data_IF_583172441893
#
_entry.id   IF_583172441893
#
_cell.length_a   1.000
_cell.length_b   1.000
_cell.length_c   1.000
_cell.angle_alpha   90.00
_cell.angle_beta   90.00
_cell.angle_gamma   90.00
#
_symmetry.space_group_name_H-M   'P 1'
#
loop_
_entity.id
_entity.type
_entity.pdbx_description
1 polymer ?
#
# COMPACT_ATOMS: atom_id res chain seq x y z
N UNK A 1 8.44 -4.94 -26.12
CA UNK A 1 7.12 -5.74 -26.08
C UNK A 1 7.18 -5.57 -24.30
N UNK A 2 5.42 -5.01 -24.45
CA UNK A 2 4.83 -4.82 -23.45
C UNK A 2 5.20 -5.89 -22.16
N UNK A 3 5.48 -6.03 -20.74
CA UNK A 3 5.75 -7.30 -20.33
C UNK A 3 4.60 -8.09 -19.99
N UNK A 4 4.38 -9.84 -20.19
CA UNK A 4 3.08 -10.08 -19.71
C UNK A 4 2.94 -10.09 -18.66
N UNK A 5 1.62 -9.65 -18.21
CA UNK A 5 1.08 -9.07 -16.52
C UNK A 5 0.52 -10.77 -16.77
N UNK A 6 0.62 -11.22 -16.09
CA UNK A 6 0.20 -12.36 -15.08
C UNK A 6 -1.09 -12.30 -14.68
N UNK A 7 -2.61 -12.58 -14.61
CA UNK A 7 -3.74 -12.66 -13.92
C UNK A 7 -3.73 -13.39 -12.63
N UNK A 8 -2.93 -14.88 -12.48
CA UNK A 8 -2.68 -15.72 -12.46
C UNK A 8 -1.69 -15.28 -10.69
N UNK A 9 -2.21 -15.41 -9.39
CA UNK A 9 -1.49 -15.40 -8.13
C UNK A 9 -1.13 -16.87 -8.32
N UNK A 10 0.27 -16.86 -7.84
CA UNK A 10 1.04 -18.44 -7.79
C UNK A 10 1.18 -18.25 -6.19
N UNK A 11 0.89 -17.64 -5.82
CA UNK A 11 1.83 -17.56 -3.89
C UNK A 11 0.27 -18.50 -3.20
N UNK A 12 0.81 -19.31 -2.13
CA UNK A 12 -0.35 -19.46 -1.19
C UNK A 12 -0.39 -18.51 -0.11
N UNK A 13 -1.27 -18.67 0.76
CA UNK A 13 -1.68 -17.73 1.92
C UNK A 13 -1.07 -18.51 3.12
N UNK A 14 -0.12 -18.18 3.53
CA UNK A 14 -0.07 -18.00 5.26
C UNK A 14 -0.88 -17.57 6.14
N UNK A 15 -1.01 -17.93 7.24
CA UNK A 15 -2.43 -17.13 8.08
C UNK A 15 -1.29 -17.30 9.82
N UNK A 16 -1.81 -16.09 10.15
CA UNK A 16 -1.34 -16.16 11.25
C UNK A 16 -2.34 -15.31 12.58
N UNK A 17 -2.86 -15.77 13.49
CA UNK A 17 -3.38 -15.41 14.20
C UNK A 17 -2.97 -13.91 15.18
N UNK A 18 -3.70 -12.84 14.92
CA UNK A 18 -3.26 -11.40 15.35
C UNK A 18 -4.33 -10.93 16.46
N UNK A 19 -4.23 -10.47 17.40
CA UNK A 19 -4.96 -9.93 17.99
C UNK A 19 -6.65 -10.82 18.24
N UNK A 20 -7.55 -10.56 17.64
CA UNK A 20 -9.01 -11.09 17.86
C UNK A 20 -9.59 -11.94 16.23
N UNK A 21 -8.49 -11.53 15.41
CA UNK A 21 -8.62 -11.89 14.30
C UNK A 21 -7.11 -12.94 13.45
N UNK A 22 -7.45 -13.61 12.22
CA UNK A 22 -6.66 -13.83 11.52
C UNK A 22 -5.75 -12.85 10.40
N UNK A 23 -4.84 -12.94 9.78
CA UNK A 23 -4.03 -11.82 9.06
C UNK A 23 -3.36 -12.97 7.99
N UNK A 24 -3.77 -13.28 6.85
CA UNK A 24 -3.36 -13.54 5.79
C UNK A 24 -2.02 -13.26 4.94
N UNK A 25 -1.19 -13.87 4.54
CA UNK A 25 0.00 -13.72 3.81
C UNK A 25 0.94 -14.67 3.09
N UNK A 26 1.27 -13.81 2.15
CA UNK A 26 2.60 -13.97 1.29
C UNK A 26 4.18 -14.22 1.84
N UNK A 27 4.37 -15.67 1.64
CA UNK A 27 5.63 -15.77 1.74
C UNK A 27 6.30 -16.87 1.06
N UNK A 28 7.44 -15.97 0.47
CA UNK A 28 8.09 -17.04 -0.58
C UNK A 28 8.96 -17.64 0.29
N UNK A 29 9.63 -17.59 1.20
CA UNK A 29 10.92 -18.41 1.96
C UNK A 29 12.05 -17.60 1.47
N UNK A 30 13.35 -17.75 1.98
CA UNK A 30 14.48 -17.05 2.03
C UNK A 30 15.15 -18.14 0.40
N UNK A 31 15.46 -17.21 -0.73
CA UNK A 31 16.56 -17.74 -1.59
C UNK A 31 17.89 -18.54 -1.52
N UNK A 32 18.25 -18.31 0.04
CA UNK A 32 19.34 -18.79 0.30
C UNK A 32 20.71 -17.29 0.60
N UNK A 33 20.03 -16.27 0.23
CA UNK A 33 20.58 -15.36 0.55
C UNK A 33 20.51 -14.69 2.00
N UNK A 34 21.61 -13.67 2.27
CA UNK A 34 21.60 -13.12 3.68
C UNK A 34 20.50 -11.55 3.86
N UNK A 35 20.08 -11.58 2.13
CA UNK A 35 19.44 -10.12 2.17
C UNK A 35 18.75 -10.03 3.18
N UNK A 36 18.00 -8.78 3.57
CA UNK A 36 16.70 -8.34 4.56
C UNK A 36 15.41 -8.75 3.49
N UNK A 37 14.52 -9.67 4.44
CA UNK A 37 13.05 -9.31 3.85
C UNK A 37 12.44 -8.36 3.68
N UNK A 38 11.95 -8.43 2.00
CA UNK A 38 11.31 -7.48 1.13
C UNK A 38 9.54 -7.44 2.13
N UNK A 39 9.30 -6.58 2.78
CA UNK A 39 8.04 -6.28 3.28
C UNK A 39 7.08 -5.72 2.08
N UNK A 40 6.19 -6.44 1.94
CA UNK A 40 4.86 -5.46 0.64
C UNK A 40 3.56 -5.05 1.06
N UNK A 41 3.51 -4.08 1.49
CA UNK A 41 2.37 -3.87 2.15
C UNK A 41 1.53 -2.81 0.75
N UNK A 42 -0.03 -3.38 0.42
CA UNK A 42 -0.76 -2.71 0.01
C UNK A 42 -1.71 -2.16 0.25
N UNK A 43 -2.70 -0.93 -0.32
CA UNK A 43 -3.81 -0.47 0.21
C UNK A 43 -4.99 -0.53 -0.41
N UNK A 44 -5.73 0.69 -0.54
CA UNK A 44 -7.40 0.57 -0.93
C UNK A 44 -7.16 0.43 -2.33
N UNK A 45 -8.20 -0.68 -2.66
CA UNK A 45 -8.92 -1.51 -2.35
C UNK A 45 -8.17 -2.89 -2.30
N UNK A 46 -7.04 -2.76 -2.68
CA UNK A 46 -6.56 -3.99 -3.12
C UNK A 46 -6.40 -5.23 -1.72
N UNK A 47 -5.07 -6.21 -2.26
CA UNK A 47 -4.86 -7.21 -1.24
C UNK A 47 -3.07 -7.24 -1.75
N UNK A 48 -2.64 -8.54 -1.33
CA UNK A 48 -1.28 -9.12 -1.45
C UNK A 48 -1.39 -9.68 -3.07
N UNK A 49 -1.95 -9.82 -3.62
CA UNK A 49 -2.31 -10.30 -4.80
C UNK A 49 -2.29 -8.59 -6.25
N UNK A 50 -2.06 -7.87 -5.55
CA UNK A 50 -1.60 -6.58 -6.23
C UNK A 50 -0.14 -6.20 -6.52
N UNK A 51 0.81 -7.18 -5.68
CA UNK A 51 2.26 -7.47 -5.92
C UNK A 51 2.81 -8.53 -6.38
N UNK A 52 2.29 -9.30 -7.11
CA UNK A 52 2.17 -10.97 -7.36
C UNK A 52 3.24 -11.16 -8.48
N UNK A 53 2.93 -9.90 -9.67
CA UNK A 53 3.97 -9.91 -10.34
C UNK A 53 5.27 -8.97 -10.47
N UNK A 54 5.10 -8.31 -9.03
CA UNK A 54 6.59 -7.58 -8.67
C UNK A 54 7.17 -8.99 -7.87
N UNK A 55 6.45 -9.52 -7.21
CA UNK A 55 7.07 -10.17 -6.10
C UNK A 55 7.88 -11.35 -7.13
N UNK A 56 7.28 -11.58 -8.12
CA UNK A 56 8.00 -12.95 -9.06
C UNK A 56 9.54 -12.28 -9.51
N UNK A 57 9.83 -11.38 -9.78
CA UNK A 57 10.75 -10.57 -9.91
C UNK A 57 11.55 -10.20 -8.87
N UNK A 58 10.99 -10.29 -7.78
CA UNK A 58 12.33 -9.35 -6.28
C UNK A 58 12.40 -11.43 -5.54
N UNK A 59 11.91 -12.10 -5.68
CA UNK A 59 11.64 -13.24 -4.96
C UNK A 59 13.24 -14.25 -4.91
N UNK A 60 13.44 -14.04 -6.42
CA UNK A 60 15.03 -14.52 -6.77
C UNK A 60 15.66 -13.98 -5.85
N UNK A 61 15.80 -13.37 -5.20
CA UNK A 61 16.61 -12.07 -4.58
C UNK A 61 16.46 -11.98 -3.13
N UNK A 62 15.42 -11.65 -2.47
CA UNK A 62 15.18 -11.80 -1.16
C UNK A 62 14.11 -12.48 -0.98
N UNK A 63 13.75 -12.94 0.36
CA UNK A 63 11.98 -13.26 0.88
C UNK A 63 11.31 -12.23 0.34
N UNK A 64 10.07 -12.56 0.37
CA UNK A 64 9.29 -11.55 0.01
C UNK A 64 7.84 -11.75 0.93
N UNK A 65 7.75 -10.82 1.68
CA UNK A 65 6.28 -10.93 2.17
C UNK A 65 5.38 -10.13 2.25
N UNK A 66 4.14 -10.50 1.65
CA UNK A 66 3.07 -9.22 1.48
C UNK A 66 1.55 -9.94 2.48
N UNK A 67 1.70 -9.13 3.67
CA UNK A 67 0.33 -9.39 4.56
C UNK A 67 -0.77 -8.80 3.71
N UNK A 68 -2.00 -9.17 3.82
CA UNK A 68 -3.50 -8.88 3.54
C UNK A 68 -3.52 -7.94 4.52
N UNK A 69 -3.88 -6.79 4.33
CA UNK A 69 -4.36 -5.83 5.93
C UNK A 69 -6.16 -6.09 6.34
N UNK A 70 -5.88 -6.41 7.72
CA UNK A 70 -7.09 -6.78 8.52
C UNK A 70 -8.28 -6.35 7.58
N UNK A 71 -9.99 -7.13 7.41
CA UNK A 71 -10.55 -6.80 6.45
C UNK A 71 -10.68 -6.67 5.26
N UNK A 72 -9.42 -7.21 4.54
CA UNK A 72 -8.68 -6.66 2.96
C UNK A 72 -8.47 -8.24 2.41
N UNK A 73 -8.46 -8.51 1.08
CA UNK A 73 -7.76 -9.99 1.13
C UNK A 73 -8.62 -11.17 1.49
N UNK A 74 -7.40 -12.16 1.79
CA UNK A 74 -7.71 -13.12 2.28
C UNK A 74 -7.62 -13.04 4.33
N UNK A 75 -7.07 -12.17 4.75
CA UNK A 75 -7.88 -11.67 5.75
C UNK A 75 -9.03 -11.26 6.70
N UNK A 76 -8.96 -12.26 7.87
CA UNK A 76 -10.43 -12.13 8.92
C UNK A 76 -10.86 -10.49 8.90
N UNK A 77 -12.18 -10.08 9.14
CA UNK A 77 -12.29 -9.03 9.67
C UNK A 77 -11.96 -8.15 11.27
N UNK A 78 -11.94 -7.07 11.29
CA UNK A 78 -11.79 -6.96 12.47
C UNK A 78 -12.96 -6.35 13.26
N UNK A 79 -12.56 -7.01 14.63
CA UNK A 79 -13.25 -7.09 15.79
C UNK A 79 -13.80 -6.50 16.43
N UNK A 80 -13.70 -4.89 15.90
CA UNK A 80 -14.12 -3.62 16.58
C UNK A 80 -15.39 -3.12 15.15
N UNK A 81 -14.67 -3.66 13.59
CA UNK A 81 -15.55 -3.32 12.74
C UNK A 81 -15.40 -1.89 12.39
N UNK A 82 -14.31 -1.09 12.95
CA UNK A 82 -14.45 0.13 12.95
C UNK A 82 -13.01 0.50 11.23
N UNK A 83 -12.00 -0.41 11.20
CA UNK A 83 -11.43 -0.38 10.62
C UNK A 83 -10.57 1.28 10.25
N UNK A 84 -10.33 1.46 10.88
CA UNK A 84 -9.21 2.81 11.15
C UNK A 84 -8.21 2.99 10.83
N UNK A 85 -7.05 4.02 10.53
CA UNK A 85 -5.71 4.22 10.37
C UNK A 85 -5.41 2.99 11.71
N UNK A 86 -5.25 3.51 12.94
CA UNK A 86 -4.53 2.71 14.18
C UNK A 86 -5.36 1.52 14.21
N UNK A 87 -6.68 0.60 13.84
CA UNK A 87 -6.98 -0.36 14.04
C UNK A 87 -5.94 -1.12 13.03
N UNK A 88 -5.60 -0.57 11.48
CA UNK A 88 -4.91 -0.92 11.02
C UNK A 88 -3.32 -1.40 11.48
N UNK A 89 -2.76 -0.03 12.39
CA UNK A 89 -1.62 -0.49 12.44
C UNK A 89 -1.56 -1.22 13.32
N UNK A 90 -2.47 -1.21 14.21
CA UNK A 90 -1.86 -2.33 15.60
C UNK A 90 -1.92 -4.15 15.26
N UNK A 91 -2.92 -4.05 14.05
CA UNK A 91 -2.78 -5.36 13.41
C UNK A 91 -1.88 -5.86 12.60
N UNK A 92 -1.34 -4.75 12.07
CA UNK A 92 0.28 -4.62 11.11
C UNK A 92 1.25 -4.99 12.14
N UNK A 93 1.30 -4.18 13.28
CA UNK A 93 2.65 -4.29 14.54
C UNK A 93 2.23 -5.88 15.44
N UNK A 94 1.21 -6.40 15.37
CA UNK A 94 0.81 -7.68 15.47
C UNK A 94 1.10 -8.85 14.87
N UNK A 95 1.12 -8.24 13.36
CA UNK A 95 1.60 -9.09 12.34
C UNK A 95 3.16 -9.31 12.30
N UNK A 96 3.62 -8.44 12.37
CA UNK A 96 4.96 -7.89 12.47
C UNK A 96 6.04 -8.98 13.53
N UNK A 97 5.26 -8.62 14.93
CA UNK A 97 5.36 -9.57 16.19
C UNK A 97 5.56 -10.84 15.56
N UNK A 98 4.47 -11.31 15.46
CA UNK A 98 4.28 -13.09 15.12
C UNK A 98 5.14 -13.39 14.29
N UNK A 99 5.38 -12.68 12.79
CA UNK A 99 5.85 -13.24 11.56
C UNK A 99 7.31 -12.55 11.51
N UNK A 100 8.34 -11.98 11.75
CA UNK A 100 9.09 -10.84 11.80
C UNK A 100 9.39 -10.45 13.32
N UNK A 101 9.85 -10.81 14.61
CA UNK A 101 10.14 -10.25 15.51
C UNK A 101 10.89 -10.18 15.77
N UNK A 102 12.07 -10.27 14.97
CA UNK A 102 13.33 -9.73 14.97
C UNK A 102 13.96 -9.42 13.33
N UNK A 103 15.34 -8.74 13.52
CA UNK A 103 15.98 -8.58 12.19
C UNK A 103 15.49 -7.33 11.08
N UNK A 104 16.29 -6.93 10.58
CA UNK A 104 15.82 -5.64 9.63
C UNK A 104 15.22 -6.26 8.64
N UNK A 105 14.13 -5.24 8.09
CA UNK A 105 13.17 -5.16 7.15
C UNK A 105 13.70 -4.47 5.87
N UNK A 106 13.53 -4.55 4.79
CA UNK A 106 12.86 -3.42 3.38
C UNK A 106 11.45 -3.40 3.50
N UNK A 107 11.34 -2.33 3.62
CA UNK A 107 9.44 -2.25 3.13
C UNK A 107 9.62 -1.48 1.85
N UNK A 108 8.57 -2.37 1.08
CA UNK A 108 7.86 -1.83 -0.29
C UNK A 108 6.56 -1.54 -0.37
N UNK A 109 5.84 -0.58 -0.39
CA UNK A 109 5.23 0.51 0.22
C UNK A 109 4.20 0.98 -0.99
N UNK A 110 2.58 0.73 -0.90
CA UNK A 110 1.83 1.26 -1.69
C UNK A 110 0.94 2.13 -1.26
N UNK A 111 0.36 3.21 -1.79
CA UNK A 111 -1.18 4.11 -0.96
C UNK A 111 -0.86 3.71 0.57
N UNK A 112 -2.03 2.98 1.07
CA UNK A 112 -2.64 3.33 2.81
C UNK A 112 -1.38 2.07 3.15
N UNK A 113 -1.26 1.33 2.62
CA UNK A 113 0.41 0.72 3.08
C UNK A 113 1.89 1.46 3.23
N UNK A 114 1.47 2.32 2.29
CA UNK A 114 3.08 3.66 2.54
C UNK A 114 2.51 4.85 3.75
N UNK A 115 1.46 4.65 4.09
CA UNK A 115 0.93 5.14 5.70
C UNK A 115 1.48 4.47 6.37
N UNK A 116 1.01 3.13 6.78
CA UNK A 116 1.31 2.15 7.37
C UNK A 116 2.68 2.02 7.65
N UNK A 117 3.31 1.94 6.49
CA UNK A 117 4.63 1.38 6.43
C UNK A 117 5.69 2.76 6.66
N UNK A 118 5.65 3.68 6.67
CA UNK A 118 6.32 5.10 6.98
C UNK A 118 6.02 5.19 8.87
N UNK A 119 4.77 4.93 9.53
CA UNK A 119 4.20 5.24 10.87
C UNK A 119 5.36 3.85 11.21
N UNK A 120 4.92 2.75 10.70
CA UNK A 120 6.21 1.46 11.41
C UNK A 120 7.14 1.86 11.27
N UNK A 121 8.01 2.53 10.64
CA UNK A 121 9.36 2.42 10.06
C UNK A 121 9.82 3.75 11.54
N UNK A 122 9.25 5.04 11.67
CA UNK A 122 8.94 6.04 12.23
C UNK A 122 9.19 5.48 13.61
N UNK A 123 7.93 4.12 14.13
CA UNK A 123 8.11 3.98 15.54
C UNK A 123 9.66 2.71 15.72
N UNK A 124 10.35 2.04 15.08
CA UNK A 124 10.85 0.93 14.85
C UNK A 124 12.24 1.66 13.64
N UNK A 125 12.80 2.80 13.98
CA UNK A 125 14.14 3.11 12.91
C UNK A 125 14.89 2.06 12.70
N UNK A 126 15.54 1.36 13.75
CA UNK A 126 16.81 0.02 13.64
C UNK A 126 16.31 -1.00 13.35
N UNK A 127 15.07 -1.04 12.81
CA UNK A 127 14.48 -2.16 12.07
C UNK A 127 14.22 -2.23 10.73
N UNK A 128 14.13 -1.11 10.17
CA UNK A 128 13.87 -0.63 8.61
C UNK A 128 15.37 -0.24 7.98
N UNK A 129 15.89 -1.24 7.36
CA UNK A 129 17.02 -0.91 6.86
C UNK A 129 16.82 -0.11 5.21
N UNK A 130 15.62 -0.05 4.73
CA UNK A 130 15.50 1.17 3.27
C UNK A 130 13.84 0.68 3.31
N UNK A 131 13.84 1.71 2.31
CA UNK A 131 12.43 1.94 1.67
C UNK A 131 12.10 2.09 0.58
N UNK A 132 11.05 1.82 -0.26
CA UNK A 132 10.66 1.47 -1.55
C UNK A 132 9.50 1.85 -1.80
N UNK A 133 9.10 2.80 -2.17
CA UNK A 133 7.64 3.58 -2.12
C UNK A 133 7.07 3.91 -3.26
N UNK A 134 5.90 3.87 -4.17
CA UNK A 134 5.12 4.48 -4.74
C UNK A 134 3.73 4.74 -4.61
N UNK A 135 2.71 6.27 -5.05
CA UNK A 135 1.90 6.37 -5.13
C UNK A 135 1.24 6.50 -3.53
N UNK A 136 2.37 6.74 -2.80
CA UNK A 136 1.97 7.30 -1.21
C UNK A 136 1.42 8.25 -0.36
N UNK A 137 0.97 7.84 0.86
CA UNK A 137 0.93 9.25 1.35
C UNK A 137 2.00 9.82 2.22
N UNK A 138 2.64 11.06 1.90
CA UNK A 138 3.46 11.05 1.96
C UNK A 138 3.85 12.27 2.91
N UNK A 139 2.91 13.09 2.87
CA UNK A 139 2.10 14.36 4.12
C UNK A 139 0.95 14.82 4.07
N UNK A 140 0.59 15.40 4.89
CA UNK A 140 -1.22 15.96 5.39
C UNK A 140 -1.78 16.87 3.69
N UNK A 141 -2.28 17.20 3.41
CA UNK A 141 -2.77 17.54 2.16
C UNK A 141 -3.89 18.32 2.75
N UNK A 142 -3.87 19.72 1.48
CA UNK A 142 -5.41 20.44 1.54
C UNK A 142 -6.21 19.80 0.10
N UNK A 143 -7.61 19.99 0.04
CA UNK A 143 -8.07 20.04 -0.73
C UNK A 143 -7.35 21.02 -2.47
N UNK A 144 -7.03 22.14 -2.17
CA UNK A 144 -5.89 22.05 -3.17
C UNK A 144 -4.63 21.47 -3.77
N UNK A 145 -4.40 20.61 -2.91
CA UNK A 145 -3.19 19.67 -3.23
C UNK A 145 -3.83 18.24 -3.60
N UNK A 146 -4.77 17.93 -3.36
CA UNK A 146 -5.47 17.22 -4.09
C UNK A 146 -5.95 16.91 -4.85
N UNK A 147 -5.74 16.12 -6.09
CA UNK A 147 -6.01 15.49 -7.56
C UNK A 147 -7.32 16.61 -7.48
N UNK A 148 -7.43 17.66 -8.75
CA UNK A 148 -8.70 18.03 -9.27
C UNK A 148 -9.65 16.68 -9.73
N UNK A 149 -9.33 15.60 -10.97
CA UNK A 149 -9.75 15.01 -10.94
C UNK A 149 -10.50 13.99 -10.22
N UNK A 150 -9.80 13.89 -9.35
CA UNK A 150 -10.38 12.77 -7.84
C UNK A 150 -10.76 13.88 -6.80
N UNK A 151 -11.09 15.28 -6.63
CA UNK A 151 -11.77 16.29 -5.48
C UNK A 151 -12.83 15.61 -5.36
N UNK A 152 -14.06 15.26 -6.15
CA UNK A 152 -15.13 15.39 -6.42
C UNK A 152 -15.68 13.89 -5.90
N UNK A 153 -15.34 12.79 -6.42
CA UNK A 153 -15.67 11.64 -5.83
C UNK A 153 -14.89 11.62 -4.06
N UNK A 154 -13.75 11.94 -3.92
CA UNK A 154 -13.31 11.79 -2.27
C UNK A 154 -13.82 12.57 -1.79
N UNK A 155 -14.70 13.54 -2.08
CA UNK A 155 -15.74 15.01 -1.02
C UNK A 155 -17.01 13.77 -0.84
N UNK A 156 -17.83 13.03 -1.61
CA UNK A 156 -18.32 11.94 -2.04
C UNK A 156 -18.24 11.06 -0.71
N UNK A 157 -17.51 10.27 -1.01
CA UNK A 157 -16.92 9.01 0.23
C UNK A 157 -17.19 9.34 1.31
N UNK A 158 -16.50 11.01 1.79
CA UNK A 158 -16.28 11.43 3.08
C UNK A 158 -17.29 11.96 3.37
N UNK A 159 -18.77 12.05 2.59
CA UNK A 159 -19.64 12.61 2.61
C UNK A 159 -20.94 10.99 3.55
N UNK A 160 -22.26 11.73 3.91
CA UNK A 160 -23.09 10.40 3.93
C UNK A 160 -23.54 9.70 3.00
N UNK A 161 -23.26 10.51 1.79
CA UNK A 161 -23.96 9.75 0.22
C UNK A 161 -22.59 8.35 -0.20
N UNK A 162 -21.18 8.41 0.56
CA UNK A 162 -20.60 7.69 1.08
C UNK A 162 -20.99 5.99 1.35
N UNK A 163 -21.83 5.82 2.28
CA UNK A 163 -22.52 5.03 2.48
C UNK A 163 -22.75 4.13 1.23
N UNK A 164 -23.76 4.58 0.73
CA UNK A 164 -24.39 3.97 -0.18
C UNK A 164 -23.51 3.99 -1.53
N UNK A 165 -22.26 4.74 -2.06
CA UNK A 165 -21.70 4.74 -2.91
C UNK A 165 -20.77 3.41 -2.98
N UNK A 166 -20.42 2.88 -1.44
CA UNK A 166 -19.11 2.00 -1.05
C UNK A 166 -19.99 0.61 -0.65
N UNK A 167 -20.72 0.85 0.14
CA UNK A 167 -21.55 -0.77 0.71
C UNK A 167 -22.32 -1.15 -0.28
N UNK A 168 -23.61 -0.35 -0.98
CA UNK A 168 -24.29 -0.96 -1.76
C UNK A 168 -23.65 -0.90 -3.27
N UNK A 169 -22.88 0.21 -3.87
CA UNK A 169 -22.68 0.02 -5.23
C UNK A 169 -21.53 -0.17 -5.62
N UNK A 170 -20.39 -0.47 -4.90
CA UNK A 170 -18.94 -1.15 -4.46
C UNK A 170 -18.10 -0.04 -5.46
N UNK A 171 -18.20 1.38 -5.43
CA UNK A 171 -17.71 2.38 -6.33
C UNK A 171 -16.05 1.99 -6.25
N UNK A 172 -15.42 2.16 -5.31
CA UNK A 172 -13.82 1.29 -5.44
C UNK A 172 -13.14 0.42 -5.98
N UNK A 173 -14.45 -0.69 -6.16
CA UNK A 173 -14.11 -1.71 -7.12
C UNK A 173 -14.43 -1.74 -8.62
N UNK A 174 -15.75 -1.23 -8.33
CA UNK A 174 -16.09 -1.01 -9.95
C UNK A 174 -15.91 -0.02 -10.82
N UNK A 175 -15.44 1.46 -9.96
CA UNK A 175 -14.81 2.20 -11.05
C UNK A 175 -13.64 2.82 -10.52
N UNK A 176 -13.51 2.76 -8.96
CA UNK A 176 -11.69 3.86 -9.25
C UNK A 176 -10.47 2.93 -9.43
N UNK A 177 -11.07 1.55 -8.90
CA UNK A 177 -9.72 0.75 -9.28
C UNK A 177 -9.56 1.06 -11.00
N UNK A 178 -10.67 0.11 -11.83
CA UNK A 178 -10.33 0.17 -13.46
C UNK A 178 -9.87 1.86 -14.20
N UNK A 179 -10.63 2.77 -13.34
CA UNK A 179 -10.03 3.83 -13.70
C UNK A 179 -8.94 4.67 -13.23
N UNK A 180 -7.82 3.88 -12.52
CA UNK A 180 -6.73 4.26 -11.55
C UNK A 180 -5.25 3.54 -12.34
N UNK A 181 -5.89 2.50 -13.04
CA UNK A 181 -4.76 1.47 -14.04
C UNK A 181 -4.97 2.14 -15.47
N UNK A 182 -3.50 1.95 -16.44
CA UNK A 182 -3.28 2.54 -17.72
C UNK A 182 -3.96 1.85 -18.41
N UNK A 183 -3.71 0.30 -18.46
CA UNK A 183 -4.43 -0.94 -19.12
C UNK A 183 -6.32 -1.34 -18.73
N UNK A 184 -6.52 -2.09 -19.69
CA UNK A 184 -7.82 -2.72 -18.96
C UNK A 184 -7.48 -4.03 -18.18
N UNK A 185 -7.87 -3.69 -17.11
CA UNK A 185 -7.79 -5.07 -16.09
C UNK A 185 -9.25 -5.74 -16.40
N UNK A 186 -8.41 -7.42 -16.85
CA UNK A 186 -9.23 -8.58 -17.02
C UNK A 186 -10.40 -8.86 -16.32
N UNK A 187 -11.45 -9.69 -16.65
CA UNK A 187 -12.38 -10.17 -15.67
C UNK A 187 -11.63 -11.17 -14.75
N UNK A 188 -10.69 -11.71 -15.26
CA UNK A 188 -9.87 -12.52 -14.00
C UNK A 188 -9.59 -12.16 -13.21
N UNK A 189 -8.63 -10.62 -12.74
CA UNK A 189 -8.11 -9.79 -12.39
C UNK A 189 -9.45 -8.96 -11.25
N UNK A 190 -10.48 -8.67 -11.86
CA UNK A 190 -11.20 -7.91 -11.28
C UNK A 190 -11.99 -9.22 -10.49
N UNK A 191 -12.53 -10.05 -10.57
CA UNK A 191 -12.72 -10.90 -9.92
C UNK A 191 -12.29 -11.94 -8.46
N UNK A 192 -11.17 -11.27 -8.82
CA UNK A 192 -9.78 -11.42 -7.67
C UNK A 192 -9.81 -10.71 -6.82
N UNK A 193 -9.80 -9.08 -7.18
CA UNK A 193 -10.29 -7.90 -6.61
C UNK A 193 -11.67 -8.11 -5.69
N UNK A 194 -12.69 -8.42 -6.76
CA UNK A 194 -13.97 -8.15 -5.88
C UNK A 194 -14.41 -9.16 -5.02
N UNK A 195 -13.92 -10.60 -4.69
CA UNK A 195 -14.05 -11.63 -4.34
C UNK A 195 -14.13 -11.22 -3.00
N UNK A 196 -13.28 -10.39 -1.89
CA UNK A 196 -13.51 -10.21 -0.67
C UNK A 196 -15.02 -9.01 -0.58
N UNK A 197 -15.06 -8.47 -1.19
CA UNK A 197 -16.19 -7.87 -1.33
C UNK A 197 -17.16 -7.72 -2.20
N UNK A 198 -17.60 -8.92 -2.21
CA UNK A 198 -18.84 -9.44 -2.90
C UNK A 198 -20.33 -9.26 -2.58
N UNK A 199 -19.90 -9.48 -1.33
CA UNK A 199 -21.01 -8.92 -0.52
C UNK A 199 -21.59 -7.41 -0.08
N UNK A 200 -22.27 -6.92 -0.59
CA UNK A 200 -23.13 -5.80 -0.45
C UNK A 200 -23.00 -5.46 1.42
N UNK A 201 -22.99 -4.49 1.87
CA UNK A 201 -22.67 -3.99 3.27
C UNK A 201 -21.42 -3.89 3.90
N UNK A 202 -21.17 -4.29 5.14
CA UNK A 202 -20.20 -4.09 6.15
C UNK A 202 -19.09 -4.85 5.86
N UNK A 203 -19.44 -5.51 4.89
CA UNK A 203 -18.09 -6.75 3.77
C UNK A 203 -16.99 -5.60 3.23
N UNK A 204 -17.96 -4.10 2.70
CA UNK A 204 -17.18 -3.51 2.00
C UNK A 204 -16.62 -2.09 3.04
N UNK A 205 -16.99 -2.04 4.25
CA UNK A 205 -16.61 -1.34 5.60
C UNK A 205 -14.98 -0.50 4.87
N UNK A 206 -13.80 -1.90 4.83
CA UNK A 206 -12.87 -1.38 4.86
C UNK A 206 -12.57 0.09 4.01
N UNK A 207 -13.10 -0.26 2.80
CA UNK A 207 -13.31 0.77 1.13
C UNK A 207 -13.55 1.89 1.29
N UNK A 208 -14.66 1.63 2.51
CA UNK A 208 -14.89 3.08 2.78
C UNK A 208 -13.98 4.33 3.96
N UNK A 209 -13.92 3.16 4.71
CA UNK A 209 -13.20 3.94 6.31
C UNK A 209 -12.04 4.91 5.22
N UNK A 210 -11.02 3.67 4.46
CA UNK A 210 -9.76 4.50 4.19
C UNK A 210 -10.31 5.89 3.32
N UNK A 211 -11.17 6.08 2.45
CA UNK A 211 -10.72 7.59 2.05
C UNK A 211 -11.48 8.57 2.94
N UNK A 212 -11.99 8.21 4.43
CA UNK A 212 -12.31 9.13 5.13
C UNK A 212 -11.22 9.64 6.18
N UNK A 213 -10.36 8.33 6.00
CA UNK A 213 -8.90 8.56 7.12
C UNK A 213 -7.95 9.22 6.41
N UNK A 214 -7.79 9.57 5.12
CA UNK A 214 -6.67 10.62 4.18
C UNK A 214 -6.96 11.72 4.99
N UNK A 215 -6.06 12.08 5.55
CA UNK A 215 -5.83 13.74 6.45
C UNK A 215 -5.72 14.99 5.33
N UNK A 216 -7.09 15.49 5.07
CA UNK A 216 -7.63 16.44 4.26
C UNK A 216 -7.78 17.57 4.83
N UNK A 217 -7.14 18.38 4.81
CA UNK A 217 -8.07 19.61 5.90
C UNK A 217 -7.26 19.82 7.47
N UNK A 218 -6.70 18.34 8.18
CA UNK A 218 -6.38 18.41 9.16
C UNK A 218 -7.63 17.25 9.61
N UNK A 219 -8.05 16.85 9.08
CA UNK A 219 -9.08 15.48 9.23
C UNK A 219 -9.45 14.14 8.59
N UNK A 220 -9.03 13.27 9.20
CA UNK A 220 -9.09 13.03 10.60
C UNK A 220 -7.62 13.40 11.45
N UNK A 221 -8.03 14.13 12.73
CA UNK A 221 -6.81 14.98 13.09
C UNK A 221 -5.58 13.95 13.66
N UNK A 222 -6.02 12.94 14.46
CA UNK A 222 -5.05 11.83 14.50
C UNK A 222 -4.26 10.93 13.64
N UNK A 223 -5.22 11.12 12.52
CA UNK A 223 -4.34 10.46 11.04
C UNK A 223 -3.22 11.48 10.58
N UNK A 224 -4.05 12.92 10.89
CA UNK A 224 -3.04 13.94 10.42
C UNK A 224 -1.64 13.86 10.93
N UNK A 225 -1.67 13.84 12.68
CA UNK A 225 -0.23 14.07 13.45
C UNK A 225 0.46 13.06 12.98
N UNK A 226 0.09 11.72 12.91
CA UNK A 226 1.02 10.52 12.49
C UNK A 226 1.36 10.80 11.32
N UNK A 227 0.99 11.31 10.05
CA UNK A 227 1.31 11.69 8.82
C UNK A 227 2.45 13.06 9.26
N UNK A 228 2.18 13.64 9.90
CA UNK A 228 3.06 15.05 10.12
C UNK A 228 4.13 14.54 10.63
N UNK A 229 3.98 13.66 11.37
CA UNK A 229 4.62 13.11 12.18
C UNK A 229 6.03 12.08 11.07
N UNK A 230 5.40 11.31 10.79
CA UNK A 230 6.46 10.67 9.54
C UNK A 230 6.97 11.18 8.50
N UNK A 231 6.17 12.30 8.17
CA UNK A 231 7.00 13.02 6.85
C UNK A 231 7.92 13.80 7.68
N UNK A 232 7.78 14.74 8.55
CA UNK A 232 9.12 15.07 9.08
C UNK A 232 10.30 14.28 9.57
N UNK A 233 9.86 13.03 10.00
CA UNK A 233 11.05 12.17 10.40
C UNK A 233 11.87 11.91 9.12
N UNK A 234 11.09 11.74 7.73
CA UNK A 234 11.81 11.41 6.53
C UNK A 234 12.28 12.02 6.23
N UNK A 235 11.47 13.03 6.50
CA UNK A 235 12.18 14.68 5.52
C UNK A 235 13.78 15.06 6.91
N UNK A 236 13.58 14.36 7.96
CA UNK A 236 15.06 15.02 9.00
C UNK A 236 16.00 13.96 9.22
N UNK A 237 15.48 12.65 8.14
CA UNK A 237 16.58 11.57 8.98
C UNK A 237 17.65 11.04 7.90
N UNK A 238 18.87 11.51 8.14
CA UNK A 238 19.42 11.00 7.11
C UNK A 238 20.09 9.24 7.31
N UNK A 239 20.66 8.27 6.29
CA UNK A 239 21.30 7.16 6.68
C UNK A 239 19.93 6.28 6.06
N UNK A 240 18.66 6.63 6.05
CA UNK A 240 17.85 5.55 5.92
C UNK A 240 17.62 5.44 3.76
N UNK A 241 17.99 4.60 3.65
CA UNK A 241 18.10 4.66 1.60
C UNK A 241 16.78 4.97 1.39
N UNK A 242 16.09 5.21 0.35
CA UNK A 242 14.91 5.27 -0.21
C UNK A 242 14.23 5.33 -2.06
N UNK A 243 14.44 4.48 -2.02
CA UNK A 243 13.46 4.73 -3.37
C UNK A 243 12.11 4.70 -3.59
N UNK A 244 11.81 6.26 -4.68
CA UNK A 244 10.73 6.48 -4.99
C UNK A 244 10.25 6.12 -6.42
N UNK A 245 9.93 5.06 -6.30
CA UNK A 245 9.06 4.59 -7.74
C UNK A 245 8.02 5.83 -8.65
N UNK A 246 8.34 6.62 -8.96
CA UNK A 246 7.75 7.49 -9.41
C UNK A 246 6.45 7.50 -10.53
N UNK A 247 5.47 7.08 -10.34
CA UNK A 247 4.49 6.79 -11.53
C UNK A 247 4.11 8.09 -12.63
N UNK A 248 4.33 7.86 -13.69
CA UNK A 248 3.46 8.96 -14.78
C UNK A 248 2.69 8.41 -15.25
N UNK A 249 1.54 8.90 -16.11
CA UNK A 249 1.76 10.19 -15.20
C UNK A 249 1.24 10.20 -13.59
N UNK A 250 0.87 8.88 -13.00
CA UNK A 250 0.58 9.49 -11.75
C UNK A 250 -0.75 9.15 -10.89
N UNK A 251 -0.94 9.05 -10.35
CA UNK A 251 -2.29 9.81 -9.23
C UNK A 251 -2.72 10.78 -8.08
N UNK A 252 -2.50 9.77 -7.34
CA UNK A 252 -1.96 10.59 -6.12
C UNK A 252 -0.68 11.23 -5.22
N UNK A 253 0.89 10.91 -5.75
CA UNK A 253 1.61 11.60 -5.44
C UNK A 253 1.90 12.13 -6.86
N UNK A 254 1.62 13.22 -6.40
CA UNK A 254 1.58 14.50 -7.75
C UNK A 254 1.76 15.68 -7.39
N UNK A 255 2.43 16.67 -8.05
CA UNK A 255 2.01 18.25 -7.74
C UNK A 255 3.16 18.00 -5.85
N UNK A 256 2.57 18.95 -5.35
CA UNK A 256 3.43 19.26 -4.26
C UNK A 256 3.49 17.72 -3.59
N UNK A 257 2.58 17.02 -3.40
CA UNK A 257 3.16 15.43 -2.55
C UNK A 257 4.55 14.92 -3.60
N UNK A 258 4.44 15.07 -4.32
CA UNK A 258 6.23 14.92 -5.28
C UNK A 258 6.98 15.12 -4.83
N UNK A 259 6.87 16.58 -4.83
CA UNK A 259 7.94 17.45 -4.41
C UNK A 259 8.86 17.28 -2.91
N UNK A 260 7.34 16.89 -2.26
CA UNK A 260 7.54 16.45 -0.45
C UNK A 260 8.88 15.32 -0.75
N UNK A 261 8.10 14.43 -1.15
CA UNK A 261 8.67 12.76 -1.72
C UNK A 261 10.38 12.79 -2.07
N UNK A 262 10.45 14.07 -3.01
CA UNK A 262 11.80 14.72 -3.74
C UNK A 262 12.50 15.76 -2.51
N UNK A 263 12.10 15.97 -1.82
CA UNK A 263 13.37 16.50 -0.82
C UNK A 263 13.68 15.55 0.50
N UNK A 264 13.27 14.72 0.48
CA UNK A 264 13.76 13.64 1.18
C UNK A 264 14.94 13.35 1.11
N UNK A 265 16.39 13.11 2.23
CA UNK A 265 17.62 12.59 2.11
C UNK A 265 17.74 10.90 1.75
N UNK A 266 18.52 10.76 0.69
CA UNK A 266 18.78 9.46 0.37
C UNK A 266 18.15 8.63 -0.69
N UNK A 267 17.80 9.72 -1.60
CA UNK A 267 16.55 9.13 -2.03
C UNK A 267 17.02 8.86 -3.60
N UNK A 268 17.22 7.82 -3.97
CA UNK A 268 16.64 7.56 -5.66
C UNK A 268 15.41 7.64 -6.14
N UNK A 269 15.26 8.31 -7.15
CA UNK A 269 14.22 8.14 -8.39
C UNK A 269 14.22 7.40 -9.41
N UNK A 270 13.35 6.52 -9.36
CA UNK A 270 13.10 5.59 -11.01
C UNK A 270 11.46 5.62 -11.29
N UNK A 271 11.46 6.72 -12.52
CA UNK A 271 10.32 6.65 -12.77
C UNK A 271 9.59 5.52 -14.26
N UNK A 272 8.24 5.45 -14.10
CA UNK A 272 7.61 4.05 -14.65
C UNK A 272 6.23 4.35 -15.11
N UNK A 273 5.94 3.85 -15.76
CA UNK A 273 4.33 4.09 -17.03
C UNK A 273 3.74 3.71 -15.37
N UNK A 274 2.91 4.51 -15.82
CA UNK A 274 1.48 4.02 -14.43
C UNK A 274 0.70 5.12 -14.27
N UNK A 275 -0.37 4.44 -14.00
CA UNK A 275 -1.19 5.55 -12.67
C UNK A 275 -1.40 4.96 -11.27
N UNK A 276 -2.89 5.00 -10.25
CA UNK A 276 -2.46 5.28 -8.88
C UNK A 276 -2.32 2.69 -8.65
N UNK A 277 -2.74 2.98 -9.40
CA UNK A 277 -2.28 1.10 -9.00
C UNK A 277 -1.36 0.81 -10.00
N UNK A 278 0.13 1.04 -10.19
CA UNK A 278 1.18 0.98 -11.09
C UNK A 278 2.23 -0.12 -10.83
N UNK A 279 1.58 -1.40 -9.72
CA UNK A 279 2.07 -2.39 -10.06
C UNK A 279 1.36 -3.25 -11.35
N UNK A 280 -0.17 -2.46 -11.91
CA UNK A 280 -0.54 -3.69 -12.99
C UNK A 280 -0.20 -3.00 -14.17
N UNK A 281 0.08 -1.86 -14.15
CA UNK A 281 1.10 -1.27 -15.25
C UNK A 281 2.24 -1.72 -15.56
N UNK A 282 3.22 -1.40 -14.78
CA UNK A 282 4.98 -1.86 -14.77
C UNK A 282 5.33 -2.24 -13.52
N UNK A 283 4.98 -3.46 -13.33
CA UNK A 283 5.53 -4.36 -12.61
C UNK A 283 6.89 -5.06 -12.43
N UNK A 284 7.45 -5.35 -13.91
CA UNK A 284 8.72 -5.53 -13.69
C UNK A 284 9.61 -4.53 -13.51
N UNK A 285 9.31 -3.28 -13.70
CA UNK A 285 10.10 -2.14 -14.04
C UNK A 285 10.30 -1.72 -12.33
N UNK A 286 8.92 -2.40 -11.75
CA UNK A 286 9.20 -2.15 -10.13
C UNK A 286 10.09 -2.97 -9.47
N UNK A 287 9.83 -4.22 -9.86
CA UNK A 287 10.68 -5.48 -9.24
C UNK A 287 12.01 -5.30 -9.39
N UNK A 288 12.53 -4.48 -10.77
CA UNK A 288 13.60 -4.41 -11.13
C UNK A 288 13.98 -2.85 -10.30
N UNK A 289 13.12 -2.06 -10.18
CA UNK A 289 13.92 -1.30 -9.24
C UNK A 289 13.97 -1.54 -7.49
N UNK A 290 13.07 -2.43 -6.83
CA UNK A 290 13.38 -3.28 -6.07
C UNK A 290 14.56 -3.92 -5.18
N UNK A 291 14.98 -4.86 -7.00
CA UNK A 291 16.16 -5.79 -6.88
C UNK A 291 17.42 -4.71 -6.83
N UNK A 292 17.21 -3.79 -7.57
CA UNK A 292 18.38 -2.46 -7.67
C UNK A 292 18.77 -1.86 -6.57
N UNK A 293 17.35 -1.63 -5.81
CA UNK A 293 17.73 -1.29 -4.40
C UNK A 293 18.48 -2.00 -3.33
N UNK A 294 18.26 -3.24 -3.22
CA UNK A 294 18.65 -4.22 -2.62
C UNK A 294 20.54 -4.04 -2.98
N UNK A 295 20.49 -4.28 -3.87
CA UNK A 295 21.98 -4.11 -4.26
C UNK A 295 22.48 -3.39 -3.90
N UNK A 296 22.13 -2.04 -3.23
CA UNK A 296 23.06 -0.71 -2.71
C UNK A 296 23.29 -0.28 -1.44
N UNK A 297 22.06 -1.19 -0.30
CA UNK A 297 22.11 -1.64 0.66
C UNK A 297 23.77 -2.70 1.15
#
# INVERSE_FOLDING_TARGET
>A
MAAYIDPIDPYERHRVDVLATTMAYVDTGSPGGAEPPCVFLHGNPTSSYLWRNVIRVVEPHARCLAPDLVGMGDSGASSTGSYRFVDHAEHLDAWFDAVLPEGPVVLVIHDWGSALGFHWAHRHPDRVVGIVFTEAIVTPVTWDDWPVAATGIFQALRSEVGERLVLEDNVFLERILPASVLRDLGEDEMAVYRRRFAEAGESRRPTLTWPREIPIEGIPADVHDVVAAYAEWLGTHPGLPKTFINADPGSILVGRQREVARSWPDLVEVTVSGSHFVQEDSPAEIGEAVVGFLRRL
#
